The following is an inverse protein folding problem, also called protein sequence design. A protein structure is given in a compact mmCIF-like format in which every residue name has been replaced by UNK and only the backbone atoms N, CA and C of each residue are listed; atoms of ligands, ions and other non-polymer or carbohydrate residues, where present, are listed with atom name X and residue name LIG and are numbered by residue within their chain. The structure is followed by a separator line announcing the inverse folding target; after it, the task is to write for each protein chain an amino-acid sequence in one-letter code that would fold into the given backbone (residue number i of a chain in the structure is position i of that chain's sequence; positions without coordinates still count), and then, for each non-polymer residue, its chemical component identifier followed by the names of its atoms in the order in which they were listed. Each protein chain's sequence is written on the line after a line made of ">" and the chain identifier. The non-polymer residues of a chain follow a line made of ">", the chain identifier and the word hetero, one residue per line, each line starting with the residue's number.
data_IF_797291588852
#
_entry.id   IF_797291588852
#
_cell.length_a   1.000
_cell.length_b   1.000
_cell.length_c   1.000
_cell.angle_alpha   90.00
_cell.angle_beta   90.00
_cell.angle_gamma   90.00
#
_symmetry.space_group_name_H-M   'P 1'
#
loop_
_entity.id
_entity.type
_entity.pdbx_description
1 polymer ?
#
# COMPACT_ATOMS: atom_id res chain seq x y z
N UNK A 1 -5.31 -8.70 -4.77
CA UNK A 1 -4.47 -10.17 -4.27
C UNK A 1 -5.58 -10.62 -3.69
N UNK A 2 -5.14 -11.81 -3.43
CA UNK A 2 -5.85 -13.17 -2.54
C UNK A 2 -5.04 -13.64 -1.73
N UNK A 3 -5.56 -13.69 -0.63
CA UNK A 3 -4.97 -14.59 0.22
C UNK A 3 -4.77 -16.35 0.26
N UNK A 4 -3.41 -16.26 0.07
CA UNK A 4 -3.56 -18.27 -0.29
C UNK A 4 -3.18 -18.85 0.99
N UNK A 5 -2.42 -17.93 1.91
CA UNK A 5 -2.11 -18.66 3.33
C UNK A 5 -1.16 -17.74 3.98
N UNK A 6 -1.95 -17.27 5.16
CA UNK A 6 -0.93 -17.31 6.55
C UNK A 6 -0.16 -17.73 7.20
N UNK A 7 0.93 -17.58 7.17
CA UNK A 7 2.21 -18.63 7.79
C UNK A 7 2.86 -17.68 9.28
N UNK A 8 2.05 -16.47 9.20
CA UNK A 8 2.75 -16.23 10.53
C UNK A 8 1.71 -14.68 10.81
N UNK A 9 1.25 -14.92 12.52
CA UNK A 9 -0.24 -13.94 12.44
C UNK A 9 0.32 -12.96 14.14
N UNK A 10 0.71 -12.27 14.17
CA UNK A 10 1.08 -11.34 15.55
C UNK A 10 0.45 -10.18 15.49
N UNK A 11 0.35 -9.83 16.80
CA UNK A 11 -0.36 -8.68 17.33
C UNK A 11 0.86 -7.28 17.29
N UNK A 12 0.64 -6.20 16.71
CA UNK A 12 1.58 -5.36 16.18
C UNK A 12 1.00 -3.99 16.71
N UNK A 13 1.69 -3.63 17.04
CA UNK A 13 1.17 -1.82 17.07
C UNK A 13 -0.43 -1.83 17.22
N UNK A 14 -1.09 -2.33 18.05
CA UNK A 14 -2.13 -2.86 18.62
C UNK A 14 -3.04 -3.02 17.68
N UNK A 15 -2.30 -3.67 16.20
CA UNK A 15 -3.43 -4.47 14.97
C UNK A 15 -2.33 -6.10 14.54
N UNK A 16 -3.38 -6.45 14.14
CA UNK A 16 -3.16 -8.31 13.39
C UNK A 16 -2.42 -7.98 12.24
N UNK A 17 -1.24 -7.38 12.45
CA UNK A 17 -0.27 -7.95 11.40
C UNK A 17 -0.22 -9.64 11.14
N UNK A 18 -0.23 -9.82 9.46
CA UNK A 18 -0.06 -11.29 8.92
C UNK A 18 1.47 -11.17 8.38
N UNK A 19 1.70 -12.50 7.82
CA UNK A 19 2.76 -12.31 7.13
C UNK A 19 2.43 -14.02 6.11
N UNK A 20 2.34 -14.11 5.10
CA UNK A 20 2.12 -15.07 3.99
C UNK A 20 2.13 -15.24 2.58
N UNK A 21 1.74 -16.06 1.96
CA UNK A 21 1.57 -16.54 0.86
C UNK A 21 0.10 -15.89 -0.06
N UNK A 22 0.33 -15.09 -0.85
CA UNK A 22 -1.04 -14.37 -1.54
C UNK A 22 -0.69 -14.32 -3.26
N UNK A 23 -1.67 -14.30 -3.67
CA UNK A 23 -1.95 -14.70 -5.00
C UNK A 23 -1.89 -13.26 -5.79
N UNK A 24 -1.64 -12.75 -6.62
CA UNK A 24 -1.35 -11.40 -7.27
C UNK A 24 -1.86 -11.36 -9.01
N UNK A 25 -3.17 -10.97 -8.89
CA UNK A 25 -3.30 -11.10 -10.13
C UNK A 25 -3.76 -9.73 -10.79
N UNK A 26 -3.49 -9.23 -12.34
CA UNK A 26 -2.89 -7.74 -12.73
C UNK A 26 -3.54 -8.26 -14.32
N UNK A 27 -4.13 -7.09 -15.00
CA UNK A 27 -4.39 -6.81 -16.17
C UNK A 27 -4.66 -5.34 -16.54
N UNK A 28 -4.05 -5.67 -17.62
CA UNK A 28 -3.72 -3.76 -18.21
C UNK A 28 -5.01 -3.61 -19.17
N UNK A 29 -6.25 -2.74 -18.64
CA UNK A 29 -7.34 -2.73 -19.00
C UNK A 29 -7.52 -1.61 -20.24
N UNK A 30 -6.68 -0.64 -20.01
CA UNK A 30 -6.59 0.53 -21.01
C UNK A 30 -5.36 1.08 -21.13
N UNK A 31 -5.09 1.92 -21.97
CA UNK A 31 -4.22 3.16 -22.11
C UNK A 31 -4.78 4.67 -22.31
N UNK A 32 -4.07 5.30 -21.73
CA UNK A 32 -4.55 7.04 -21.78
C UNK A 32 -3.67 8.06 -22.89
N UNK A 33 -4.40 8.36 -23.75
CA UNK A 33 -3.54 9.52 -24.75
C UNK A 33 -3.64 10.61 -23.81
N UNK A 34 -2.27 11.13 -24.13
CA UNK A 34 -1.85 12.88 -23.49
C UNK A 34 -1.25 13.46 -24.40
N UNK A 35 -1.67 14.40 -24.39
CA UNK A 35 -0.67 15.60 -25.29
C UNK A 35 0.78 15.83 -24.31
N UNK A 36 1.49 16.33 -25.28
CA UNK A 36 2.89 16.80 -24.60
C UNK A 36 3.09 17.59 -23.32
N UNK A 37 1.61 18.09 -22.84
CA UNK A 37 1.53 18.96 -21.90
C UNK A 37 0.77 18.54 -20.85
N UNK A 38 0.22 17.13 -21.03
CA UNK A 38 -0.34 16.29 -19.56
C UNK A 38 -1.88 15.83 -19.95
N UNK A 39 -2.51 16.90 -20.93
CA UNK A 39 -4.01 16.66 -20.83
C UNK A 39 -4.19 15.29 -21.83
N UNK A 40 -5.23 14.69 -21.06
CA UNK A 40 -5.91 14.00 -21.73
C UNK A 40 -6.77 13.45 -22.89
N UNK A 41 -6.20 13.17 -24.12
CA UNK A 41 -6.76 13.09 -25.59
C UNK A 41 -7.91 12.02 -25.03
N UNK A 42 -7.76 11.16 -25.31
CA UNK A 42 -8.42 9.75 -25.19
C UNK A 42 -7.84 8.82 -24.12
N UNK A 43 -8.98 7.72 -23.64
CA UNK A 43 -8.73 6.99 -23.43
C UNK A 43 -9.20 5.56 -23.98
N UNK A 44 -8.23 4.60 -24.25
CA UNK A 44 -8.05 3.26 -25.25
C UNK A 44 -8.74 2.30 -24.67
N UNK A 45 -9.51 1.04 -24.32
CA UNK A 45 -9.61 0.47 -23.45
C UNK A 45 -9.20 -0.81 -24.33
N UNK A 46 -8.77 -1.74 -23.53
CA UNK A 46 -8.16 -2.70 -24.24
C UNK A 46 -8.76 -4.27 -23.29
N UNK A 47 -7.82 -5.31 -24.18
CA UNK A 47 -8.87 -6.61 -23.97
C UNK A 47 -7.29 -7.54 -23.78
N UNK A 48 -6.80 -7.40 -22.89
CA UNK A 48 -5.30 -8.51 -22.03
C UNK A 48 -6.24 -9.12 -21.41
N UNK A 49 -4.79 -10.27 -21.71
CA UNK A 49 -5.18 -11.34 -20.70
C UNK A 49 -4.51 -10.93 -19.70
N UNK A 50 -5.55 -11.52 -18.33
CA UNK A 50 -4.56 -11.32 -16.68
C UNK A 50 -3.77 -12.81 -17.01
N UNK A 51 -2.52 -11.94 -15.69
CA UNK A 51 -1.51 -12.58 -15.17
C UNK A 51 -1.51 -12.60 -13.66
N UNK A 52 -1.42 -13.91 -13.44
CA UNK A 52 -1.13 -14.00 -11.84
C UNK A 52 0.30 -15.14 -11.30
N UNK A 53 0.38 -14.14 -10.70
CA UNK A 53 1.45 -15.36 -9.94
C UNK A 53 1.45 -14.86 -8.47
N UNK A 54 2.05 -16.05 -7.42
CA UNK A 54 1.83 -16.58 -6.39
C UNK A 54 2.93 -15.70 -5.99
N UNK A 55 3.12 -14.99 -4.33
CA UNK A 55 4.23 -14.19 -4.12
C UNK A 55 4.10 -14.15 -2.11
N UNK A 56 5.45 -13.66 -1.82
CA UNK A 56 4.70 -13.28 -0.02
C UNK A 56 4.86 -11.70 0.01
N UNK A 57 3.78 -11.87 1.15
CA UNK A 57 3.08 -10.15 1.10
C UNK A 57 3.25 -10.36 3.17
N UNK A 58 3.49 -9.38 3.58
CA UNK A 58 2.00 -8.50 4.57
C UNK A 58 1.05 -7.82 4.67
N UNK A 59 0.31 -8.07 5.34
CA UNK A 59 -1.11 -7.13 4.81
C UNK A 59 -1.36 -7.18 6.54
N UNK A 60 -1.88 -6.04 7.28
CA UNK A 60 -2.45 -5.42 8.13
C UNK A 60 -3.92 -4.80 7.80
N UNK A 61 -5.07 -5.26 8.74
CA UNK A 61 -6.07 -4.53 9.18
C UNK A 61 -6.53 -3.30 10.35
N UNK A 62 -6.18 -2.08 9.88
CA UNK A 62 -6.98 -1.07 10.61
C UNK A 62 -7.44 -1.54 11.80
N UNK A 63 -7.59 -0.96 13.46
CA UNK A 63 -8.27 -1.35 13.74
C UNK A 63 -9.79 -0.33 13.69
N UNK A 64 -10.89 0.07 14.33
CA UNK A 64 -11.78 0.91 14.04
C UNK A 64 -11.23 2.39 14.89
N UNK A 65 -10.56 2.56 16.32
CA UNK A 65 -10.18 3.34 16.80
C UNK A 65 -9.09 4.41 15.82
N UNK A 66 -8.05 3.21 14.94
CA UNK A 66 -7.56 3.73 13.92
C UNK A 66 -7.95 4.61 12.97
N UNK A 67 -9.05 4.22 12.46
CA UNK A 67 -9.86 4.65 11.20
C UNK A 67 -10.91 6.21 12.00
N UNK A 68 -11.12 6.43 13.28
CA UNK A 68 -11.99 7.60 13.76
C UNK A 68 -11.97 8.44 12.72
N UNK A 69 -12.90 9.01 12.30
CA UNK A 69 -13.08 10.29 11.57
C UNK A 69 -12.29 10.50 10.04
N UNK A 70 -11.64 9.46 9.49
CA UNK A 70 -11.19 8.40 8.48
C UNK A 70 -12.34 7.95 7.65
N UNK A 71 -12.85 7.10 7.98
CA UNK A 71 -13.81 5.93 7.33
C UNK A 71 -14.60 6.44 6.31
N UNK A 72 -14.88 7.94 6.02
CA UNK A 72 -16.08 8.20 5.07
C UNK A 72 -15.13 8.27 3.83
N UNK A 73 -16.37 7.88 2.45
CA UNK A 73 -15.48 7.73 1.20
C UNK A 73 -15.51 9.31 0.82
N UNK A 74 -14.49 9.45 -0.19
CA UNK A 74 -13.63 8.96 -0.65
C UNK A 74 -12.19 8.58 0.63
N UNK A 75 -12.28 9.33 1.58
CA UNK A 75 -10.85 9.94 2.74
C UNK A 75 -10.66 8.63 3.11
N UNK A 76 -11.33 7.57 3.27
CA UNK A 76 -10.68 5.91 3.74
C UNK A 76 -9.67 5.36 3.01
N UNK A 77 -10.66 5.44 1.72
CA UNK A 77 -9.56 4.40 0.34
C UNK A 77 -8.68 5.42 0.28
N UNK A 78 -8.69 6.95 -0.03
CA UNK A 78 -7.58 7.37 -0.06
C UNK A 78 -6.38 7.61 1.34
N UNK A 79 -6.75 8.03 2.51
CA UNK A 79 -5.98 7.22 3.61
C UNK A 79 -5.05 6.01 3.55
N UNK A 80 -5.69 5.09 3.08
CA UNK A 80 -5.61 3.67 3.41
C UNK A 80 -4.09 3.28 1.85
N UNK A 81 -4.30 4.11 0.56
CA UNK A 81 -3.52 4.23 -0.14
C UNK A 81 -2.46 5.07 -0.62
N UNK A 82 -2.95 6.03 0.04
CA UNK A 82 -1.36 6.98 0.92
C UNK A 82 -1.01 6.13 1.52
N UNK A 83 -1.41 5.47 2.78
CA UNK A 83 -0.25 4.39 3.83
C UNK A 83 0.56 3.69 3.03
N UNK A 84 -0.06 2.57 1.85
CA UNK A 84 0.26 1.74 1.09
C UNK A 84 1.59 2.21 0.26
N UNK A 85 1.40 3.24 -0.58
CA UNK A 85 2.65 3.83 -1.07
C UNK A 85 4.06 4.69 -0.29
N UNK A 86 3.41 5.18 1.23
CA UNK A 86 4.61 5.78 1.81
C UNK A 86 5.37 4.76 2.56
N UNK A 87 4.38 3.39 2.58
CA UNK A 87 5.38 2.80 3.24
C UNK A 87 5.84 1.69 2.25
N UNK A 88 5.64 1.77 0.79
CA UNK A 88 6.01 0.92 0.04
C UNK A 88 7.63 2.19 -0.55
N UNK A 89 7.30 2.75 -0.31
CA UNK A 89 8.34 3.84 -0.74
C UNK A 89 9.75 4.56 0.39
N UNK A 90 9.26 3.79 2.35
CA UNK A 90 9.93 3.50 2.65
C UNK A 90 11.00 1.61 3.09
N UNK A 91 9.83 1.10 2.68
CA UNK A 91 10.83 -0.44 2.99
C UNK A 91 12.13 -0.55 2.35
N UNK A 92 11.96 -0.32 1.10
CA UNK A 92 14.19 0.03 0.70
C UNK A 92 15.36 0.25 1.51
N UNK A 93 14.80 0.96 2.40
CA UNK A 93 15.58 1.59 3.53
C UNK A 93 16.24 0.64 4.84
N UNK A 94 14.79 -0.35 4.34
CA UNK A 94 14.56 -1.22 5.83
C UNK A 94 15.28 -2.84 5.25
N UNK A 95 14.93 -2.73 3.56
CA UNK A 95 15.31 -4.21 3.29
C UNK A 95 16.06 -4.09 2.09
N UNK A 96 17.10 -3.41 1.95
CA UNK A 96 18.20 -3.19 1.12
C UNK A 96 17.69 -3.67 -0.63
N UNK A 97 16.39 -3.30 -1.08
CA UNK A 97 15.77 -3.83 -2.35
C UNK A 97 15.43 -2.41 -3.25
N UNK A 98 15.49 -2.66 -4.22
CA UNK A 98 14.92 -1.52 -4.88
C UNK A 98 13.06 -0.97 -4.97
N UNK A 99 12.62 -0.02 -4.67
CA UNK A 99 11.36 -0.13 -4.78
C UNK A 99 10.43 -0.75 -5.73
N UNK A 100 11.19 -1.04 -7.32
CA UNK A 100 10.28 -1.65 -8.27
C UNK A 100 10.24 -3.38 -8.13
N UNK A 101 11.14 -3.48 -6.95
CA UNK A 101 11.03 -4.84 -6.73
C UNK A 101 9.69 -5.09 -5.25
N UNK A 102 8.86 -4.06 -4.76
CA UNK A 102 7.74 -3.94 -4.30
C UNK A 102 6.36 -4.17 -4.78
N UNK A 103 5.26 -4.35 -4.73
CA UNK A 103 3.90 -4.38 -4.90
C UNK A 103 2.95 -3.80 -3.70
N UNK A 104 1.77 -3.36 -4.36
CA UNK A 104 0.90 -2.99 -2.67
C UNK A 104 -0.57 -3.12 -3.43
N UNK A 105 -1.49 -3.62 -2.82
CA UNK A 105 -3.34 -2.92 -2.79
C UNK A 105 -4.01 -2.67 -1.49
N UNK A 106 -4.23 -1.78 -1.31
CA UNK A 106 -4.77 -0.75 -0.26
C UNK A 106 -6.74 -1.00 -0.70
N UNK A 107 -7.55 -1.52 -0.13
CA UNK A 107 -8.84 -1.26 -0.32
C UNK A 107 -9.71 -1.34 1.31
N UNK A 108 -10.47 -0.59 0.59
CA UNK A 108 -11.57 0.17 2.27
C UNK A 108 -12.67 -1.33 2.17
N UNK A 109 -12.63 -2.32 1.26
CA UNK A 109 -13.16 -3.62 1.92
C UNK A 109 -12.92 -4.49 0.99
N UNK A 110 -11.78 -5.35 1.55
CA UNK A 110 -11.69 -6.76 0.82
C UNK A 110 -12.01 -7.76 0.93
N UNK A 111 -12.13 -8.45 -0.13
CA UNK A 111 -13.04 -9.69 -0.39
C UNK A 111 -12.96 -11.07 0.76
N UNK A 112 -11.75 -10.95 1.01
CA UNK A 112 -11.21 -12.18 2.38
C UNK A 112 -11.69 -11.95 3.40
N UNK A 113 -11.16 -10.68 4.01
CA UNK A 113 -11.18 -10.14 5.21
C UNK A 113 -12.51 -9.75 5.62
N UNK A 114 -13.37 -8.87 4.73
CA UNK A 114 -14.65 -8.04 5.05
C UNK A 114 -14.09 -6.87 5.66
N UNK A 115 -12.86 -6.44 5.54
CA UNK A 115 -12.63 -5.18 6.24
C UNK A 115 -11.78 -4.69 5.62
N UNK A 116 -11.73 -3.33 5.67
CA UNK A 116 -9.94 -2.23 5.35
C UNK A 116 -8.61 -2.74 5.22
N UNK A 117 -8.03 -3.19 3.98
CA UNK A 117 -7.07 -3.91 4.38
C UNK A 117 -5.71 -3.02 3.44
N UNK A 118 -4.09 -2.95 3.85
CA UNK A 118 -3.33 -2.98 3.14
C UNK A 118 -2.46 -3.87 3.35
N UNK A 119 -2.31 -4.48 1.43
CA UNK A 119 -1.19 -5.23 1.26
C UNK A 119 0.17 -4.76 1.19
N UNK A 120 1.55 -5.39 1.41
CA UNK A 120 2.89 -5.25 0.61
C UNK A 120 3.13 -6.13 0.08
N UNK A 121 3.64 -6.35 -1.01
CA UNK A 121 4.06 -7.80 -1.10
C UNK A 121 5.41 -7.77 -2.85
N UNK A 122 6.01 -9.05 -2.30
CA UNK A 122 7.17 -9.12 -3.47
C UNK A 122 6.95 -9.03 -4.50
N UNK A 123 7.40 -8.03 -5.26
CA UNK A 123 7.35 -8.33 -6.78
C UNK A 123 7.88 -9.30 -7.36
N UNK A 124 8.09 -10.10 -6.89
CA UNK A 124 9.05 -11.62 -7.49
C UNK A 124 7.75 -12.79 -7.08
N UNK A 125 7.49 -13.94 -8.45
CA UNK A 125 7.15 -15.03 -8.00
C UNK A 125 7.54 -15.49 -7.31
N UNK A 126 7.20 -16.11 -6.19
CA UNK A 126 7.67 -16.74 -5.14
C UNK A 126 8.32 -16.19 -4.09
N UNK A 127 8.47 -14.88 -3.95
CA UNK A 127 8.90 -14.48 -2.87
C UNK A 127 10.17 -14.27 -2.96
N UNK A 128 10.71 -13.26 -2.52
CA UNK A 128 12.48 -12.91 -1.89
C UNK A 128 12.85 -12.69 -0.76
N UNK A 129 11.73 -12.51 0.06
CA UNK A 129 12.03 -12.33 1.42
C UNK A 129 11.92 -10.76 1.96
N UNK A 130 11.64 -10.37 1.01
CA UNK A 130 11.69 -8.04 1.14
C UNK A 130 10.30 -8.12 2.36
N UNK A 131 9.03 -8.45 1.77
CA UNK A 131 7.77 -8.25 3.02
C UNK A 131 8.08 -9.40 4.29
N UNK A 132 8.71 -10.83 4.54
CA UNK A 132 9.17 -10.68 5.20
C UNK A 132 9.91 -9.64 6.24
N UNK A 133 11.43 -9.20 5.44
CA UNK A 133 12.06 -8.70 6.28
C UNK A 133 11.28 -6.98 6.77
N UNK A 134 10.45 -6.90 5.82
CA UNK A 134 8.93 -5.74 6.65
C UNK A 134 8.32 -6.37 7.79
N UNK A 135 8.25 -7.90 7.71
CA UNK A 135 7.19 -7.75 9.30
C UNK A 135 8.05 -7.77 10.01
N UNK A 136 9.46 -8.48 10.37
CA UNK A 136 9.97 -8.58 11.20
C UNK A 136 10.61 -7.07 11.85
N UNK A 137 10.63 -5.65 11.36
CA UNK A 137 10.89 -4.65 11.12
C UNK A 137 9.57 -3.73 11.65
N UNK A 138 8.38 -3.85 11.22
CA UNK A 138 7.29 -3.00 11.06
C UNK A 138 7.21 -2.12 12.05
N UNK A 139 7.60 -1.80 13.24
CA UNK A 139 7.54 -0.73 14.28
C UNK A 139 8.29 0.39 13.57
N UNK A 140 9.67 -0.30 13.58
CA UNK A 140 10.43 0.90 13.27
C UNK A 140 10.36 1.26 12.06
N UNK A 141 9.60 0.81 10.10
CA UNK A 141 9.35 1.27 9.80
C UNK A 141 8.25 2.10 9.24
N UNK A 142 6.99 1.49 10.09
CA UNK A 142 6.17 2.21 10.14
C UNK A 142 5.92 3.79 10.71
N UNK A 143 7.11 3.81 11.86
CA UNK A 143 8.04 5.11 12.51
C UNK A 143 8.02 6.29 11.47
N UNK A 144 9.34 5.23 10.60
CA UNK A 144 9.96 6.10 9.99
C UNK A 144 9.23 6.75 8.50
N UNK A 145 8.24 6.20 8.34
CA UNK A 145 7.09 6.33 7.57
C UNK A 145 6.36 7.48 7.40
N UNK A 146 6.09 7.30 9.04
CA UNK A 146 5.51 8.86 9.22
C UNK A 146 6.36 9.96 9.79
N UNK A 147 7.37 9.88 10.42
CA UNK A 147 8.12 10.65 10.05
C UNK A 147 8.57 11.72 8.53
N UNK A 148 8.71 10.50 7.96
CA UNK A 148 8.54 10.77 6.16
C UNK A 148 7.71 11.86 5.83
N UNK A 149 6.66 11.72 6.42
CA UNK A 149 5.13 12.16 6.01
C UNK A 149 5.18 13.24 6.40
N UNK A 150 5.06 13.53 7.87
CA UNK A 150 5.46 14.92 8.77
C UNK A 150 6.24 15.84 8.04
N UNK A 151 7.63 15.43 8.22
CA UNK A 151 8.86 15.89 7.67
C UNK A 151 9.07 16.94 6.24
N UNK A 152 7.47 16.16 4.96
CA UNK A 152 7.22 16.38 3.79
C UNK A 152 7.08 17.94 3.82
N UNK A 153 7.67 18.80 3.22
CA UNK A 153 6.85 20.34 2.91
C UNK A 153 5.33 20.03 2.29
N UNK A 154 5.09 19.33 1.58
CA UNK A 154 3.79 19.42 0.44
C UNK A 154 3.20 19.26 1.59
N UNK A 155 1.27 19.79 1.03
CA UNK A 155 0.46 20.26 1.62
C UNK A 155 -0.37 18.97 1.33
N UNK A 156 -0.55 18.43 0.16
CA UNK A 156 -1.69 17.54 -0.74
C UNK A 156 -1.20 16.21 -0.80
N UNK A 157 0.65 15.85 -0.64
CA UNK A 157 0.99 14.85 -0.92
C UNK A 157 2.06 15.13 -2.28
N UNK A 158 2.98 14.51 -2.90
CA UNK A 158 3.71 14.39 -3.54
C UNK A 158 4.50 13.34 -3.99
N UNK A 159 5.57 13.64 -5.06
CA UNK A 159 6.54 12.52 -5.61
C UNK A 159 7.60 11.97 -4.47
N UNK A 160 7.65 12.39 -3.98
CA UNK A 160 8.83 12.47 -2.74
C UNK A 160 7.83 11.89 -1.26
N UNK A 161 6.67 11.91 -1.05
CA UNK A 161 6.17 11.13 -0.27
C UNK A 161 5.11 10.20 -0.41
N UNK A 162 3.90 10.66 -0.98
CA UNK A 162 2.80 9.59 -1.08
C UNK A 162 2.29 8.86 -2.52
N UNK A 163 2.98 9.84 -3.32
CA UNK A 163 2.81 9.07 -5.12
C UNK A 163 4.13 7.65 -5.08
N UNK A 164 3.75 7.16 -6.06
CA UNK A 164 4.00 5.87 -6.33
C UNK A 164 4.46 5.93 -8.27
N UNK A 165 5.59 5.54 -8.74
CA UNK A 165 5.35 5.35 -10.23
C UNK A 165 4.32 4.21 -10.69
N UNK A 166 4.51 2.86 -9.99
CA UNK A 166 3.82 2.11 -10.31
C UNK A 166 2.48 2.07 -9.73
N UNK A 167 1.60 3.31 -9.74
CA UNK A 167 0.56 3.39 -8.72
C UNK A 167 -0.62 2.92 -10.29
N UNK A 168 -1.48 2.04 -10.59
CA UNK A 168 -2.09 1.66 -11.09
C UNK A 168 -3.14 2.64 -11.36
N UNK A 169 -3.81 3.25 -9.91
CA UNK A 169 -4.74 4.05 -10.13
C UNK A 169 -4.18 5.88 -10.25
N UNK A 170 -3.27 5.99 -10.96
CA UNK A 170 -2.77 7.09 -11.49
C UNK A 170 -2.33 8.24 -10.80
N UNK A 171 -2.05 7.81 -9.56
CA UNK A 171 -1.95 8.75 -8.20
C UNK A 171 -3.23 9.14 -7.53
N UNK A 172 -3.92 9.23 -8.31
CA UNK A 172 -5.49 9.80 -7.89
C UNK A 172 -6.24 9.29 -6.42
N UNK A 173 -6.75 10.04 -5.98
CA UNK A 173 -7.30 9.94 -4.59
C UNK A 173 -5.78 9.27 -3.66
N UNK A 174 -5.10 10.37 -2.73
CA UNK A 174 -4.07 10.66 -2.34
C UNK A 174 -4.46 11.23 -0.77
N UNK A 175 -4.32 10.61 0.20
CA UNK A 175 -4.62 11.59 1.33
C UNK A 175 -3.36 11.54 2.12
N UNK A 176 -2.57 12.16 2.08
CA UNK A 176 -1.11 12.55 2.71
C UNK A 176 -1.92 12.90 4.63
N UNK A 177 -2.80 13.62 4.90
CA UNK A 177 -2.82 13.81 6.50
C UNK A 177 -3.43 12.40 6.95
N UNK A 178 -4.47 12.38 6.13
CA UNK A 178 -5.35 10.71 6.77
C UNK A 178 -4.22 9.67 6.88
N UNK A 179 -3.00 9.45 5.82
CA UNK A 179 -2.00 8.34 6.13
C UNK A 179 -1.15 8.70 7.33
N UNK A 180 -1.32 9.74 7.32
CA UNK A 180 0.00 10.59 8.55
C UNK A 180 -0.94 10.06 10.61
N UNK A 181 -2.19 10.62 10.09
CA UNK A 181 -3.27 10.35 11.37
C UNK A 181 -3.37 8.91 11.41
N UNK A 182 -3.37 8.11 10.17
CA UNK A 182 -3.58 5.94 10.91
C UNK A 182 -2.33 5.66 11.20
N UNK A 183 -0.73 6.01 10.62
CA UNK A 183 0.28 5.50 11.24
C UNK A 183 1.01 6.52 12.69
N UNK A 184 0.42 7.27 12.62
CA UNK A 184 0.26 8.12 14.25
C UNK A 184 -0.17 7.35 14.95
N UNK A 185 -1.64 6.60 14.71
CA UNK A 185 -2.45 5.98 15.62
C UNK A 185 -2.24 4.62 15.89
N UNK A 186 -1.41 3.79 14.77
CA UNK A 186 -0.56 2.67 14.64
C UNK A 186 0.64 2.59 15.91
N UNK A 187 0.81 3.36 16.02
CA UNK A 187 2.13 3.70 16.69
C UNK A 187 1.77 4.01 18.46
N UNK A 188 0.61 4.75 18.47
CA UNK A 188 -0.06 4.80 19.78
C UNK A 188 -0.25 4.22 20.84
N UNK A 189 -0.82 2.89 19.87
CA UNK A 189 -0.90 1.58 20.43
C UNK A 189 0.15 0.31 20.85
N UNK A 190 1.74 0.81 20.17
CA UNK A 190 2.89 0.09 20.18
C UNK A 190 3.51 -0.16 21.24
#
# INVERSE_FOLDING_TARGET
>A
TAIDTATRVEVRLGLELSFGRVSVTEQVVAYQKKTRDGKQIELVQLDMPETTFETEAIWYLPELEMLEGLETMPRLLGTLHAAEHSLIALLPLWAMCDRWDIGGLSTNLHFQTGRPTVFIYDGHPGGVGITERGFEVFEGWVADTAKLLDGCPCEHGCPSCVQSPKCGNLNEMLDKAGSLTLLRRMLAHG
#
